data_IF_079465966027
#
_entry.id   IF_079465966027
#
_cell.length_a   1.000
_cell.length_b   1.000
_cell.length_c   1.000
_cell.angle_alpha   90.00
_cell.angle_beta   90.00
_cell.angle_gamma   90.00
#
_symmetry.space_group_name_H-M   'P 1'
#
loop_
_entity.id
_entity.type
_entity.pdbx_description
1 polymer ?
#
# COMPACT_ATOMS: atom_id res chain seq x y z
N UNK A 1 -4.66 12.43 13.23
CA UNK A 1 -5.55 11.46 13.65
C UNK A 1 -4.51 10.39 14.05
N UNK A 2 -3.61 10.49 15.08
CA UNK A 2 -2.80 9.46 16.38
C UNK A 2 -3.44 8.05 16.14
N UNK A 3 -3.82 7.13 15.94
CA UNK A 3 -3.94 5.94 16.04
C UNK A 3 -2.99 5.52 17.30
N UNK A 4 -3.03 6.01 18.34
CA UNK A 4 -1.97 5.83 19.45
C UNK A 4 -2.75 4.12 20.32
N UNK A 5 -2.22 3.32 19.09
CA UNK A 5 -2.70 1.82 19.88
C UNK A 5 -0.98 1.83 20.87
N UNK A 6 -1.72 1.60 22.16
CA UNK A 6 -0.83 1.44 23.48
C UNK A 6 -0.57 0.09 23.52
N UNK A 7 0.48 -0.36 23.14
CA UNK A 7 0.92 -1.43 23.64
C UNK A 7 1.61 -1.81 24.78
N UNK A 8 1.54 -0.76 25.65
CA UNK A 8 1.97 -1.09 27.09
C UNK A 8 0.16 -1.49 27.68
N UNK A 9 -0.39 -1.11 27.46
CA UNK A 9 -1.87 -1.43 27.92
C UNK A 9 -1.92 -2.84 27.11
N UNK A 10 -2.04 -3.32 26.37
CA UNK A 10 -1.77 -4.78 25.42
C UNK A 10 -0.84 -5.55 26.48
N UNK A 11 0.30 -5.15 26.37
CA UNK A 11 1.79 -5.77 27.33
C UNK A 11 0.90 -6.25 28.63
N UNK A 12 0.04 -5.29 29.33
CA UNK A 12 0.54 -5.35 30.90
C UNK A 12 -1.08 -6.44 31.04
N UNK A 13 -2.11 -6.07 30.18
CA UNK A 13 -3.75 -7.05 29.95
C UNK A 13 -2.56 -8.27 30.08
N UNK A 14 -2.21 -9.06 29.16
CA UNK A 14 -1.47 -9.98 28.58
C UNK A 14 -0.45 -10.90 29.85
N UNK A 15 -0.01 -10.08 30.07
CA UNK A 15 1.30 -10.55 31.56
C UNK A 15 0.13 -10.81 32.52
N UNK A 16 -1.35 -10.43 33.08
CA UNK A 16 -1.74 -10.87 34.30
C UNK A 16 -2.70 -11.51 33.79
N UNK A 17 -3.19 -12.62 32.78
CA UNK A 17 -3.46 -13.56 32.93
C UNK A 17 -2.83 -14.51 32.80
N UNK A 18 -3.01 -15.10 33.47
CA UNK A 18 -2.85 -16.89 34.36
C UNK A 18 -3.44 -17.47 32.73
N UNK A 19 -2.60 -18.05 32.10
CA UNK A 19 -2.65 -19.30 30.96
C UNK A 19 -4.45 -18.55 30.03
N UNK A 20 -4.34 -18.20 29.28
CA UNK A 20 -5.76 -17.64 28.71
C UNK A 20 -6.47 -18.58 28.03
N UNK A 21 -7.53 -18.88 29.28
CA UNK A 21 -8.58 -19.44 28.22
C UNK A 21 -8.98 -19.10 27.34
N UNK A 22 -8.50 -19.26 25.78
CA UNK A 22 -9.05 -18.56 24.61
C UNK A 22 -10.42 -18.39 24.51
N UNK A 23 -10.54 -16.95 24.84
CA UNK A 23 -11.76 -16.37 24.49
C UNK A 23 -12.29 -16.32 22.89
N UNK A 24 -13.25 -17.73 22.49
CA UNK A 24 -13.19 -17.16 21.28
C UNK A 24 -13.52 -15.51 20.82
N UNK A 25 -13.68 -15.52 19.64
CA UNK A 25 -13.38 -14.27 18.93
C UNK A 25 -15.15 -13.35 19.28
N UNK A 26 -14.99 -12.02 19.90
CA UNK A 26 -16.24 -11.81 20.30
C UNK A 26 -16.79 -11.30 19.21
N UNK A 27 -18.06 -11.33 19.24
CA UNK A 27 -19.54 -10.72 18.31
C UNK A 27 -18.76 -9.28 17.23
N UNK A 28 -17.56 -8.20 18.37
CA UNK A 28 -17.18 -7.11 18.28
C UNK A 28 -16.35 -7.23 16.89
N UNK A 29 -15.21 -8.21 17.62
CA UNK A 29 -14.25 -8.79 16.79
C UNK A 29 -14.13 -8.70 14.93
N UNK A 30 -15.69 -9.44 14.82
CA UNK A 30 -16.40 -10.25 13.57
C UNK A 30 -17.04 -8.58 13.28
N UNK A 31 -17.61 -7.80 13.80
CA UNK A 31 -18.26 -6.59 13.40
C UNK A 31 -16.97 -5.93 12.85
N UNK A 32 -15.86 -5.54 13.38
CA UNK A 32 -14.70 -4.93 13.12
C UNK A 32 -14.31 -5.40 12.39
N UNK A 33 -13.59 -6.25 11.93
CA UNK A 33 -13.26 -7.32 10.59
C UNK A 33 -14.08 -7.06 9.37
N UNK A 34 -15.57 -6.77 9.13
CA UNK A 34 -16.65 -6.78 8.77
C UNK A 34 -16.10 -5.42 7.78
N UNK A 35 -16.60 -4.92 8.64
CA UNK A 35 -16.25 -2.80 8.53
C UNK A 35 -14.76 -2.77 7.95
N UNK A 36 -13.67 -3.66 8.13
CA UNK A 36 -12.53 -3.42 7.18
C UNK A 36 -12.91 -3.84 6.11
N UNK A 37 -13.14 -5.02 6.01
CA UNK A 37 -13.49 -5.28 4.66
C UNK A 37 -13.92 -4.65 3.55
N UNK A 38 -15.27 -3.88 4.19
CA UNK A 38 -16.16 -2.79 3.05
C UNK A 38 -15.16 -1.68 2.92
N UNK A 39 -14.71 -1.18 4.01
CA UNK A 39 -13.35 0.16 3.65
C UNK A 39 -12.62 -0.36 2.50
N UNK A 40 -11.84 -1.66 2.38
CA UNK A 40 -11.28 -2.47 1.88
C UNK A 40 -11.63 -2.29 0.21
N UNK A 41 -12.70 -3.01 0.42
CA UNK A 41 -13.30 -2.58 -1.27
C UNK A 41 -13.63 -0.88 -1.71
N UNK A 42 -14.49 -0.11 -0.98
CA UNK A 42 -14.49 0.84 -1.14
C UNK A 42 -13.15 1.92 -1.73
N UNK A 43 -11.57 1.19 -1.06
CA UNK A 43 -10.16 1.73 -1.58
C UNK A 43 -9.98 1.11 -2.55
N UNK A 44 -10.31 0.26 -2.97
CA UNK A 44 -9.90 -0.94 -3.91
C UNK A 44 -10.86 0.38 -5.29
N UNK A 45 -12.13 0.43 -5.45
CA UNK A 45 -12.53 1.00 -6.42
C UNK A 45 -12.10 2.79 -6.29
N UNK A 46 -11.73 3.33 -5.63
CA UNK A 46 -10.69 4.08 -5.74
C UNK A 46 -9.14 4.25 -6.57
N UNK A 47 -8.68 3.05 -6.29
CA UNK A 47 -7.67 2.69 -7.16
C UNK A 47 -7.96 2.47 -8.23
N UNK A 48 -8.80 1.82 -8.80
CA UNK A 48 -9.48 1.45 -10.21
C UNK A 48 -10.14 2.74 -11.06
N UNK A 49 -11.01 3.47 -10.22
CA UNK A 49 -10.92 4.73 -10.95
C UNK A 49 -9.18 5.78 -11.21
N UNK A 50 -8.56 5.71 -9.99
CA UNK A 50 -7.42 6.72 -10.58
C UNK A 50 -6.58 5.65 -11.83
N UNK A 51 -6.63 4.16 -11.42
CA UNK A 51 -5.67 3.57 -12.81
C UNK A 51 -6.15 4.42 -14.36
N UNK A 52 -7.75 3.88 -14.32
CA UNK A 52 -8.80 5.05 -15.55
C UNK A 52 -8.15 6.07 -15.79
N UNK A 53 -8.43 6.95 -14.92
CA UNK A 53 -8.07 8.61 -15.16
C UNK A 53 -6.24 8.57 -15.37
N UNK A 54 -6.00 7.40 -15.23
CA UNK A 54 -3.75 7.17 -15.83
C UNK A 54 -4.22 6.77 -17.38
N UNK A 55 -4.84 5.69 -17.20
CA UNK A 55 -5.01 5.42 -18.89
C UNK A 55 -5.67 6.58 -20.10
N UNK A 56 -6.91 7.15 -19.67
CA UNK A 56 -7.61 7.44 -20.07
C UNK A 56 -6.26 8.94 -20.59
N UNK A 57 -5.32 9.15 -19.95
CA UNK A 57 -4.53 10.38 -19.62
C UNK A 57 -3.58 10.12 -20.63
N UNK A 58 -3.04 8.59 -20.97
CA UNK A 58 -2.40 8.25 -21.35
C UNK A 58 -2.57 8.42 -22.66
N UNK A 59 -3.78 7.71 -23.19
CA UNK A 59 -4.40 8.30 -24.32
C UNK A 59 -4.51 9.40 -24.70
N UNK A 60 -5.25 10.19 -24.18
CA UNK A 60 -5.15 11.99 -24.42
C UNK A 60 -3.62 12.17 -24.93
N UNK A 61 -2.68 12.10 -24.14
CA UNK A 61 -1.33 12.63 -23.97
C UNK A 61 -0.64 12.02 -25.81
N UNK A 62 -0.91 10.77 -25.84
CA UNK A 62 -0.61 10.16 -27.51
C UNK A 62 -0.81 11.09 -28.75
N UNK A 63 -2.09 11.62 -28.81
CA UNK A 63 -2.85 12.64 -29.36
C UNK A 63 -2.82 14.07 -29.59
N UNK A 64 -2.21 14.51 -27.91
CA UNK A 64 -1.85 15.54 -27.98
C UNK A 64 -0.53 16.62 -27.56
N UNK A 65 0.55 15.44 -27.26
CA UNK A 65 1.46 16.01 -27.24
C UNK A 65 2.95 15.35 -28.21
N UNK A 66 2.82 15.91 -29.57
CA UNK A 66 3.79 14.70 -30.11
C UNK A 66 5.56 15.24 -29.71
N UNK A 67 6.09 14.10 -29.81
CA UNK A 67 7.74 14.42 -29.54
C UNK A 67 8.16 12.74 -28.16
N UNK A 68 9.29 13.35 -27.95
CA UNK A 68 10.21 12.00 -26.95
C UNK A 68 9.24 12.27 -25.63
N UNK A 69 8.35 13.87 -25.10
CA UNK A 69 7.90 14.21 -24.11
C UNK A 69 6.64 13.11 -23.96
N UNK A 70 6.03 13.13 -24.91
CA UNK A 70 4.44 12.60 -25.48
C UNK A 70 4.82 11.10 -24.62
N UNK A 71 5.81 10.55 -25.04
CA UNK A 71 6.21 8.89 -24.96
C UNK A 71 6.50 8.60 -24.26
N UNK A 72 7.11 9.50 -23.26
CA UNK A 72 7.77 9.42 -21.69
C UNK A 72 6.92 9.62 -20.91
N UNK A 73 5.72 10.37 -21.30
CA UNK A 73 4.79 10.90 -20.04
C UNK A 73 3.56 9.69 -20.09
N UNK A 74 3.20 9.07 -21.87
CA UNK A 74 2.56 8.16 -21.59
C UNK A 74 2.78 6.68 -21.51
N UNK A 75 4.12 6.36 -21.30
CA UNK A 75 4.39 5.19 -21.28
C UNK A 75 4.25 4.93 -19.37
N UNK A 76 5.04 6.43 -18.79
CA UNK A 76 4.83 6.77 -17.54
C UNK A 76 3.17 6.08 -16.99
N UNK A 77 2.40 6.89 -17.31
CA UNK A 77 0.98 6.87 -16.91
C UNK A 77 0.60 5.29 -17.10
N UNK A 78 0.69 4.71 -18.25
CA UNK A 78 -0.24 3.00 -18.77
C UNK A 78 1.02 2.63 -17.90
N UNK A 79 2.26 2.52 -17.36
CA UNK A 79 2.98 1.78 -16.52
C UNK A 79 2.16 1.57 -14.90
N UNK A 80 1.87 3.54 -14.76
CA UNK A 80 1.57 3.42 -13.66
C UNK A 80 -0.02 3.06 -13.40
N UNK A 81 -0.26 2.98 -14.34
CA UNK A 81 -1.89 2.29 -15.08
C UNK A 81 -1.84 0.62 -14.01
N UNK A 82 -0.93 0.07 -15.23
CA UNK A 82 -0.87 -1.15 -15.25
C UNK A 82 -0.32 -1.65 -13.79
N UNK A 83 0.41 -1.33 -13.10
CA UNK A 83 1.30 -1.39 -11.73
C UNK A 83 -0.28 -1.37 -10.72
N UNK A 84 -0.66 -0.14 -10.68
CA UNK A 84 -2.35 -0.12 -10.15
C UNK A 84 -3.17 -0.91 -9.69
N UNK A 85 -3.49 -1.37 -11.50
CA UNK A 85 -4.25 -2.35 -11.45
C UNK A 85 -4.07 -4.14 -10.96
N UNK A 86 -2.73 -4.06 -11.80
CA UNK A 86 -2.13 -5.69 -11.08
C UNK A 86 -2.34 -5.39 -9.12
N UNK A 87 -1.26 -4.64 -8.32
CA UNK A 87 -1.63 -4.31 -7.10
C UNK A 87 -3.13 -4.60 -6.75
N UNK A 88 -3.86 -3.52 -7.32
CA UNK A 88 -5.32 -3.91 -6.61
C UNK A 88 -5.88 -4.93 -6.66
N UNK A 89 -5.40 -5.79 -7.89
CA UNK A 89 -5.98 -6.89 -7.98
C UNK A 89 -5.49 -8.53 -7.35
N UNK A 90 -4.09 -7.69 -6.62
CA UNK A 90 -2.91 -9.06 -6.29
C UNK A 90 -3.35 -8.78 -4.33
N UNK A 91 -4.22 -7.50 -4.00
CA UNK A 91 -4.22 -6.96 -2.87
C UNK A 91 -5.40 -7.06 -2.28
N UNK A 92 -6.33 -6.95 -2.69
CA UNK A 92 -7.78 -6.84 -2.77
C UNK A 92 -8.77 -8.10 -2.36
N UNK A 93 -8.06 -9.02 -3.93
CA UNK A 93 -9.00 -10.03 -4.13
C UNK A 93 -8.73 -11.19 -2.65
N UNK A 94 -7.90 -11.52 -2.30
CA UNK A 94 -7.86 -12.83 -1.42
C UNK A 94 -8.28 -12.01 -0.09
N UNK A 95 -8.61 -10.68 0.38
CA UNK A 95 -9.41 -10.36 1.30
C UNK A 95 -10.75 -10.60 0.84
N UNK A 96 -11.03 -10.08 -0.36
CA UNK A 96 -12.30 -10.61 -1.07
C UNK A 96 -12.89 -12.13 -1.02
N UNK A 97 -12.15 -12.44 -1.43
CA UNK A 97 -12.23 -14.15 -1.03
C UNK A 97 -12.34 -15.00 -0.04
N UNK A 98 -12.42 -14.43 1.58
CA UNK A 98 -11.87 -14.74 2.52
C UNK A 98 -13.26 -14.52 3.43
N UNK A 99 -13.33 -16.44 3.26
CA UNK A 99 -14.92 -16.93 3.83
C UNK A 99 -14.90 -17.31 5.37
N UNK A 100 -13.70 -17.86 6.14
CA UNK A 100 -13.27 -18.46 6.86
C UNK A 100 -13.51 -17.89 8.53
N UNK A 101 -14.96 -17.77 9.18
CA UNK A 101 -14.43 -17.03 10.04
C UNK A 101 -14.26 -17.23 11.76
N UNK A 102 -14.00 -18.64 11.92
CA UNK A 102 -13.07 -19.04 12.87
C UNK A 102 -12.25 -18.10 13.51
N UNK A 103 -12.08 -18.49 14.46
CA UNK A 103 -11.06 -18.62 16.00
C UNK A 103 -9.50 -18.07 14.50
N UNK A 104 -9.17 -19.65 14.62
CA UNK A 104 -8.07 -19.46 13.40
C UNK A 104 -8.33 -18.65 12.16
N UNK A 105 -9.18 -18.57 11.86
CA UNK A 105 -9.00 -17.53 10.69
C UNK A 105 -9.17 -16.36 10.82
N UNK A 106 -9.54 -15.91 11.85
CA UNK A 106 -9.11 -14.61 12.45
C UNK A 106 -8.09 -13.63 12.32
N UNK A 107 -6.98 -14.64 13.11
CA UNK A 107 -5.52 -14.77 13.03
C UNK A 107 -5.20 -14.60 11.95
N UNK A 108 -5.27 -15.75 11.10
CA UNK A 108 -4.67 -15.75 9.05
C UNK A 108 -5.19 -14.49 9.03
N UNK A 109 -6.36 -13.84 8.86
CA UNK A 109 -7.07 -12.67 7.92
C UNK A 109 -5.88 -11.96 8.42
N UNK A 110 -5.96 -11.32 10.36
CA UNK A 110 -5.11 -10.49 10.75
C UNK A 110 -3.67 -10.94 10.01
N UNK A 111 -3.20 -11.67 10.04
CA UNK A 111 -1.62 -11.62 9.35
C UNK A 111 -1.52 -11.48 7.67
N UNK A 112 -2.47 -12.05 7.23
CA UNK A 112 -2.49 -11.47 5.66
C UNK A 112 -2.70 -10.16 5.25
N UNK A 113 -4.32 -9.55 6.54
CA UNK A 113 -3.99 -8.00 6.37
C UNK A 113 -3.12 -7.23 6.59
N UNK A 114 -2.02 -7.92 7.52
CA UNK A 114 -0.99 -7.08 7.66
C UNK A 114 0.65 -6.96 6.81
N UNK A 115 0.69 -8.33 6.22
CA UNK A 115 0.95 -8.67 5.25
C UNK A 115 0.66 -8.00 4.18
N UNK A 116 -0.41 -7.68 3.39
CA UNK A 116 -0.96 -6.60 2.32
C UNK A 116 -0.62 -5.13 2.79
N UNK A 117 -0.61 -5.26 3.83
CA UNK A 117 -0.29 -3.71 4.27
C UNK A 117 1.00 -3.31 4.14
N UNK A 118 1.82 -3.87 4.59
CA UNK A 118 3.18 -3.90 3.93
C UNK A 118 4.12 -4.15 2.55
N UNK A 119 2.77 -4.69 1.79
CA UNK A 119 3.29 -4.84 0.82
C UNK A 119 2.95 -3.29 -0.21
N UNK A 120 1.27 -2.92 0.22
CA UNK A 120 1.45 -1.89 -0.38
C UNK A 120 1.55 -0.76 -0.07
N UNK A 121 2.37 -0.56 1.40
CA UNK A 121 3.31 0.69 1.81
C UNK A 121 4.64 0.65 0.66
N UNK A 122 5.25 -0.74 0.79
CA UNK A 122 6.20 -1.02 -0.24
C UNK A 122 6.28 -0.45 -1.57
N UNK A 123 4.90 -0.94 -2.35
CA UNK A 123 4.57 -0.10 -3.06
C UNK A 123 4.17 0.88 -3.45
N UNK A 124 3.22 1.95 -2.31
CA UNK A 124 3.54 3.45 -2.67
C UNK A 124 5.02 3.95 -2.34
N UNK A 125 6.09 3.22 -1.94
CA UNK A 125 7.58 3.93 -1.81
C UNK A 125 7.96 3.61 -3.42
N UNK A 126 7.47 2.59 -4.44
CA UNK A 126 8.44 2.31 -5.76
C UNK A 126 7.63 3.33 -6.33
N UNK A 127 6.64 3.53 -6.33
CA UNK A 127 5.68 4.53 -6.80
C UNK A 127 6.40 5.91 -6.82
N UNK A 128 6.74 6.98 -5.27
CA UNK A 128 7.50 7.89 -5.27
C UNK A 128 8.80 8.02 -5.74
N UNK A 129 9.54 6.57 -5.50
CA UNK A 129 10.81 6.40 -6.43
C UNK A 129 10.71 6.39 -8.40
N UNK A 130 9.49 6.18 -8.66
CA UNK A 130 9.41 6.22 -10.20
C UNK A 130 9.40 7.54 -10.37
N UNK A 131 7.89 7.91 -9.59
CA UNK A 131 7.97 9.82 -9.62
C UNK A 131 9.43 10.65 -9.61
N UNK A 132 10.40 10.07 -9.51
CA UNK A 132 12.01 10.85 -8.51
C UNK A 132 12.94 10.73 -10.38
N UNK A 133 12.08 9.31 -10.81
CA UNK A 133 13.51 8.91 -11.90
C UNK A 133 12.45 9.42 -13.26
N UNK A 134 10.95 9.49 -12.93
CA UNK A 134 10.70 10.55 -14.15
C UNK A 134 10.91 11.95 -14.25
N UNK A 135 11.23 12.36 -13.05
CA UNK A 135 11.47 13.81 -12.91
C UNK A 135 12.89 13.79 -13.36
N UNK A 136 13.56 13.19 -12.89
CA UNK A 136 14.91 12.75 -13.82
C UNK A 136 15.15 12.50 -15.31
N UNK A 137 14.46 11.58 -16.02
CA UNK A 137 14.30 11.73 -17.31
C UNK A 137 13.89 12.81 -17.81
N UNK A 138 13.04 13.81 -17.70
CA UNK A 138 12.39 15.17 -17.74
C UNK A 138 13.55 16.17 -17.83
N UNK A 139 14.50 16.18 -16.88
CA UNK A 139 15.84 16.49 -16.60
C UNK A 139 17.03 16.01 -17.71
N UNK A 140 17.01 14.91 -18.08
CA UNK A 140 17.67 14.79 -19.39
C UNK A 140 17.33 14.86 -20.51
N UNK A 141 16.44 14.59 -20.50
CA UNK A 141 15.65 15.14 -22.09
C UNK A 141 15.73 16.55 -22.59
N UNK A 142 15.50 17.33 -21.29
CA UNK A 142 15.68 18.95 -21.65
C UNK A 142 17.36 19.11 -21.46
N UNK A 143 18.06 18.66 -21.27
CA UNK A 143 19.83 18.76 -21.20
C UNK A 143 20.36 18.23 -22.21
N UNK A 144 20.05 17.24 -22.39
CA UNK A 144 20.24 16.33 -24.55
C UNK A 144 19.26 17.36 -25.52
N UNK A 145 18.39 18.26 -25.18
CA UNK A 145 17.77 19.17 -26.26
C UNK A 145 16.78 18.56 -26.90
N UNK A 146 16.28 17.52 -26.70
CA UNK A 146 15.65 16.27 -27.77
C UNK A 146 13.97 16.54 -27.43
N UNK A 147 13.68 17.62 -26.19
CA UNK A 147 11.98 18.27 -26.02
C UNK A 147 12.28 19.52 -25.25
N UNK A 148 11.19 20.44 -25.72
CA UNK A 148 10.98 21.77 -24.98
C UNK A 148 10.64 21.37 -23.79
N UNK A 149 10.70 20.62 -22.70
CA UNK A 149 10.01 20.43 -21.34
C UNK A 149 9.81 22.50 -20.76
N UNK A 150 9.05 22.67 -20.88
CA UNK A 150 8.82 23.95 -19.88
C UNK A 150 9.42 23.91 -18.37
N UNK A 151 10.18 25.16 -18.39
CA UNK A 151 11.39 25.47 -16.93
C UNK A 151 10.19 25.06 -15.64
N UNK A 152 8.95 25.52 -16.39
CA UNK A 152 8.11 26.14 -15.36
C UNK A 152 7.38 24.17 -14.68
N UNK A 153 7.34 23.15 -15.44
CA UNK A 153 7.16 21.54 -15.26
C UNK A 153 8.43 20.92 -14.47
N UNK A 154 9.75 21.21 -14.99
CA UNK A 154 10.88 20.92 -14.84
C UNK A 154 11.05 21.42 -13.12
N UNK A 155 10.94 22.39 -12.88
CA UNK A 155 10.56 23.08 -11.83
C UNK A 155 9.84 22.73 -10.77
N UNK A 156 8.59 22.52 -10.75
CA UNK A 156 7.40 21.68 -10.23
C UNK A 156 7.70 20.14 -9.88
N UNK A 157 8.35 19.50 -10.66
CA UNK A 157 9.09 18.45 -10.49
C UNK A 157 10.03 18.19 -9.13
N UNK A 158 10.73 19.22 -9.29
CA UNK A 158 12.17 19.01 -8.89
C UNK A 158 11.86 19.71 -7.42
N UNK A 159 11.45 20.73 -7.58
CA UNK A 159 11.24 21.67 -5.90
C UNK A 159 9.74 21.21 -5.74
N UNK A 160 8.96 20.61 -5.95
CA UNK A 160 7.87 20.09 -5.12
C UNK A 160 7.59 18.56 -5.12
N UNK A 161 7.53 17.77 -6.17
CA UNK A 161 7.08 16.75 -6.25
C UNK A 161 8.25 15.69 -5.92
N UNK A 162 9.98 15.93 -5.68
CA UNK A 162 10.72 15.22 -5.25
C UNK A 162 10.87 15.45 -3.59
N UNK A 163 11.05 16.71 -3.26
CA UNK A 163 11.07 16.40 -1.62
C UNK A 163 9.90 16.28 -0.91
N UNK A 164 8.35 16.57 -1.63
CA UNK A 164 7.18 15.26 -0.61
C UNK A 164 7.64 13.58 -1.17
N UNK A 165 8.19 13.78 -2.23
CA UNK A 165 8.21 12.01 -2.87
C UNK A 165 9.34 11.03 -1.82
N UNK A 166 10.42 12.42 -1.32
CA UNK A 166 11.86 12.05 -0.31
C UNK A 166 10.91 11.79 1.03
N UNK A 167 10.09 12.83 1.63
CA UNK A 167 9.03 12.93 3.06
C UNK A 167 8.30 11.68 2.88
N UNK A 168 7.43 11.37 2.30
CA UNK A 168 6.86 10.42 2.00
C UNK A 168 7.68 9.03 2.16
N UNK A 169 8.53 8.64 0.88
CA UNK A 169 9.21 7.83 1.26
C UNK A 169 9.95 7.34 3.08
N UNK A 170 10.51 8.54 3.59
CA UNK A 170 10.80 8.51 4.57
C UNK A 170 9.76 7.99 5.84
N UNK A 171 8.36 8.82 5.89
CA UNK A 171 7.59 8.36 6.86
C UNK A 171 7.21 7.03 6.23
N UNK A 172 6.95 6.71 5.12
CA UNK A 172 6.44 5.17 4.52
C UNK A 172 7.68 4.16 5.13
N UNK A 173 8.95 4.50 5.08
CA UNK A 173 9.87 3.74 5.91
C UNK A 173 9.64 3.62 7.31
N UNK A 174 9.23 4.34 8.12
CA UNK A 174 9.14 4.55 9.51
C UNK A 174 7.94 3.45 9.76
N UNK A 175 6.61 3.86 9.25
CA UNK A 175 5.73 2.55 9.09
C UNK A 175 5.74 1.46 8.35
N UNK A 176 6.65 1.01 7.60
CA UNK A 176 6.86 -0.84 7.04
C UNK A 176 7.61 -1.41 8.43
N UNK A 177 9.17 -0.14 8.72
CA UNK A 177 9.37 -0.92 9.87
C UNK A 177 8.45 -1.10 11.38
N UNK A 178 7.56 -0.29 11.54
CA UNK A 178 6.44 -0.71 12.59
C UNK A 178 5.76 -2.18 12.54
N UNK A 179 5.64 -1.89 11.19
CA UNK A 179 4.68 -2.76 10.72
C UNK A 179 4.87 -4.57 9.95
N UNK A 180 6.71 -4.15 9.91
CA UNK A 180 7.23 -5.90 9.89
C UNK A 180 7.82 -6.36 11.37
N UNK A 181 7.53 -5.38 12.32
CA UNK A 181 7.72 -5.71 13.45
C UNK A 181 6.38 -6.56 14.33
N UNK A 182 5.46 -5.74 13.99
CA UNK A 182 3.89 -6.17 14.35
C UNK A 182 3.55 -7.79 13.19
N UNK A 183 4.26 -8.06 11.98
CA UNK A 183 4.09 -8.89 11.53
C UNK A 183 5.21 -10.18 12.10
N UNK A 184 6.02 -10.11 12.76
CA UNK A 184 7.13 -11.14 13.55
C UNK A 184 6.55 -11.46 14.59
N UNK A 185 5.77 -10.40 15.19
CA UNK A 185 5.36 -11.08 16.61
C UNK A 185 3.98 -11.56 16.39
N UNK A 186 3.02 -11.09 14.94
CA UNK A 186 1.70 -12.01 14.54
C UNK A 186 2.67 -13.93 14.13
N UNK A 187 3.39 -13.64 13.46
CA UNK A 187 4.16 -14.83 12.51
C UNK A 187 4.42 -16.04 13.72
N UNK A 188 4.67 -15.43 15.28
CA UNK A 188 5.06 -16.72 16.48
C UNK A 188 4.01 -16.90 16.74
N UNK A 189 2.59 -15.70 16.67
CA UNK A 189 1.50 -16.47 17.35
C UNK A 189 0.73 -17.34 16.48
N UNK A 190 1.02 -16.98 15.59
CA UNK A 190 0.26 -18.49 14.35
C UNK A 190 1.01 -19.36 14.67
N UNK A 191 2.33 -19.07 14.49
CA UNK A 191 2.97 -20.80 14.75
C UNK A 191 2.63 -21.11 15.88
N UNK A 192 2.31 -21.16 17.54
CA UNK A 192 1.76 -21.22 18.57
C UNK A 192 0.67 -21.94 18.51
N UNK A 193 -0.45 -21.20 17.46
CA UNK A 193 -1.80 -22.05 17.42
C UNK A 193 -2.00 -23.27 16.86
N UNK A 194 -0.88 -23.09 15.20
CA UNK A 194 -0.89 -24.25 14.80
C UNK A 194 -0.40 -25.45 15.47
N UNK A 195 0.74 -25.26 16.66
CA UNK A 195 1.58 -26.34 17.38
C UNK A 195 0.75 -26.82 18.51
N UNK A 196 -0.48 -26.23 18.99
CA UNK A 196 -1.33 -26.49 20.01
C UNK A 196 -2.58 -27.68 19.05
N UNK A 197 -2.97 -26.74 18.36
CA UNK A 197 -4.21 -27.62 17.69
C UNK A 197 -3.59 -29.27 16.88
N UNK A 198 -2.34 -29.20 16.98
CA UNK A 198 -1.54 -30.51 16.95
C UNK A 198 -1.60 -31.35 18.00
N UNK A 199 -1.75 -31.04 19.21
CA UNK A 199 -1.67 -31.76 20.78
C UNK A 199 -2.97 -31.84 21.32
#
# INVERSE_FOLDING_TARGET
>A
MTDDFDFKALAKSWQQQQTPKEHAPSVDDLAQASKRQRRQRTLMYGEWLGALVMAMAACWIVFTIPGWLGGVSCAFLVFGALSTFYISWQVHRPILAYDNWSCDGLVQFRYRACQLSVQYLRYTQCSCIALMVFSGVLWLLHWLQLDHATEQLLGFYTFIVSPLCLLAIYKLQQKIRQKTTELGHLKVLVADFEHSAQN
#
